data_IF_569530817114
#
_entry.id   IF_569530817114
#
_cell.length_a   1.000
_cell.length_b   1.000
_cell.length_c   1.000
_cell.angle_alpha   90.00
_cell.angle_beta   90.00
_cell.angle_gamma   90.00
#
_symmetry.space_group_name_H-M   'P 1'
#
loop_
_entity.id
_entity.type
_entity.pdbx_description
1 polymer ?
#
# COMPACT_ATOMS: atom_id res chain seq x y z
N UNK A 1 5.69 6.42 37.05
CA UNK A 1 5.95 5.02 37.14
C UNK A 1 4.90 3.84 36.15
N UNK A 2 6.34 3.19 35.40
CA UNK A 2 5.87 2.65 34.42
C UNK A 2 4.88 1.19 35.21
N UNK A 3 3.35 1.21 34.77
CA UNK A 3 2.68 0.15 35.65
C UNK A 3 2.59 -1.00 34.57
N UNK A 4 3.00 -1.34 34.10
CA UNK A 4 2.56 -2.61 33.19
C UNK A 4 3.38 -2.79 32.05
N UNK A 5 4.31 -3.64 31.57
CA UNK A 5 4.35 -4.32 30.57
C UNK A 5 3.63 -5.44 29.64
N UNK A 6 3.09 -5.06 28.47
CA UNK A 6 1.94 -6.23 27.89
C UNK A 6 3.22 -6.56 26.65
N UNK A 7 3.18 -7.55 26.30
CA UNK A 7 4.16 -7.87 24.86
C UNK A 7 3.16 -7.92 23.99
N UNK A 8 3.44 -6.53 23.17
CA UNK A 8 3.19 -5.84 21.52
C UNK A 8 3.38 -6.82 20.47
N UNK A 9 2.56 -7.27 19.60
CA UNK A 9 3.45 -7.87 18.49
C UNK A 9 3.90 -7.01 17.49
N UNK A 10 2.48 -5.63 17.34
CA UNK A 10 2.70 -4.50 16.16
C UNK A 10 2.11 -3.58 16.67
N UNK A 11 2.65 -2.33 16.52
CA UNK A 11 2.34 -0.89 16.77
C UNK A 11 2.81 -0.28 15.71
N UNK A 12 1.79 1.15 15.91
CA UNK A 12 1.63 1.91 14.66
C UNK A 12 1.23 3.74 15.75
N UNK A 13 2.04 4.63 15.76
CA UNK A 13 1.24 6.12 16.30
C UNK A 13 1.20 6.78 14.70
N UNK A 14 -0.18 7.29 14.98
CA UNK A 14 -0.76 7.52 13.79
C UNK A 14 -1.60 9.13 14.79
N UNK A 15 -0.72 10.71 14.09
CA UNK A 15 -0.95 11.33 15.19
C UNK A 15 -0.99 11.13 16.66
N UNK A 16 -2.08 11.44 17.43
CA UNK A 16 -1.95 11.59 19.10
C UNK A 16 -2.56 10.15 19.14
N UNK A 17 -3.07 9.12 18.26
CA UNK A 17 -3.18 7.66 18.54
C UNK A 17 -2.15 7.05 18.72
N UNK A 18 -2.48 5.58 19.54
CA UNK A 18 -1.41 4.73 19.61
C UNK A 18 -1.95 3.50 19.29
N UNK A 19 -2.00 2.55 17.63
CA UNK A 19 -2.57 1.52 17.31
C UNK A 19 -1.42 0.37 17.94
N UNK A 20 -2.06 -1.13 18.05
CA UNK A 20 -1.04 -2.15 18.84
C UNK A 20 -1.89 -3.12 19.14
N UNK A 21 -1.37 -4.12 18.74
CA UNK A 21 -1.76 -5.55 18.35
C UNK A 21 -1.55 -6.54 19.83
N UNK A 22 -1.64 -7.33 20.87
CA UNK A 22 -1.24 -7.71 21.58
C UNK A 22 -0.52 -9.18 21.32
N UNK A 23 -0.27 -9.37 22.25
CA UNK A 23 -0.05 -11.21 22.05
C UNK A 23 -0.94 -12.18 21.90
N UNK A 24 -2.14 -11.59 22.52
CA UNK A 24 -2.94 -12.81 21.94
C UNK A 24 -4.09 -12.60 21.08
N UNK A 25 -4.17 -11.24 20.11
CA UNK A 25 -4.54 -10.72 18.86
C UNK A 25 -5.77 -9.96 19.08
N UNK A 26 -5.61 -9.09 19.97
CA UNK A 26 -6.55 -8.13 20.80
C UNK A 26 -5.89 -7.01 19.89
N UNK A 27 -6.76 -5.98 19.10
CA UNK A 27 -6.15 -4.54 18.53
C UNK A 27 -6.90 -3.78 19.90
N UNK A 28 -5.94 -2.52 19.96
CA UNK A 28 -6.11 -1.63 20.73
C UNK A 28 -5.79 -0.07 20.04
N UNK A 29 -6.66 0.46 20.67
CA UNK A 29 -5.91 2.50 20.02
C UNK A 29 -6.21 2.91 21.61
N UNK A 30 -5.02 3.03 21.87
CA UNK A 30 -4.81 3.48 22.88
C UNK A 30 -5.46 2.70 24.32
N UNK A 31 -6.25 2.71 25.07
CA UNK A 31 -6.69 1.77 25.63
C UNK A 31 -8.01 1.34 25.80
N UNK A 32 -8.20 2.04 24.29
CA UNK A 32 -9.86 1.19 23.90
C UNK A 32 -9.69 -0.31 23.26
N UNK A 33 -10.23 -1.48 23.17
CA UNK A 33 -10.23 -2.64 22.99
C UNK A 33 -11.13 -2.59 21.43
N UNK A 34 -10.44 -2.77 19.96
CA UNK A 34 -11.47 -2.61 18.87
C UNK A 34 -12.23 -3.75 18.62
N UNK A 35 -11.73 -4.83 18.93
CA UNK A 35 -12.11 -5.80 18.53
C UNK A 35 -12.57 -7.74 19.43
N UNK A 36 -13.56 -7.74 19.10
CA UNK A 36 -14.13 -8.84 20.10
C UNK A 36 -13.62 -10.22 20.16
N UNK A 37 -13.49 -10.28 18.74
CA UNK A 37 -12.48 -11.72 18.18
C UNK A 37 -10.96 -11.62 18.14
N UNK A 38 -10.59 -11.90 18.87
CA UNK A 38 -8.87 -12.29 19.11
C UNK A 38 -8.75 -12.59 17.33
N UNK A 39 -7.50 -11.87 16.70
CA UNK A 39 -6.83 -12.40 15.64
C UNK A 39 -6.38 -13.50 15.99
N UNK A 40 -6.23 -14.81 15.32
CA UNK A 40 -5.21 -16.20 15.32
C UNK A 40 -3.84 -15.95 15.30
N UNK A 41 -3.07 -15.48 16.61
CA UNK A 41 -1.44 -15.67 16.57
C UNK A 41 -0.94 -16.48 16.18
N UNK A 42 0.01 -16.25 15.30
CA UNK A 42 1.20 -17.39 14.73
C UNK A 42 2.31 -17.50 15.84
N UNK A 43 3.22 -18.57 15.97
CA UNK A 43 4.20 -18.56 16.32
C UNK A 43 5.45 -18.12 14.93
N UNK A 44 6.39 -17.81 15.23
CA UNK A 44 7.71 -16.81 14.35
C UNK A 44 7.09 -16.07 13.04
N UNK A 45 6.03 -15.51 13.57
CA UNK A 45 5.49 -14.98 12.28
C UNK A 45 5.55 -12.95 12.68
N UNK A 46 5.71 -12.36 11.79
CA UNK A 46 5.71 -11.22 11.21
C UNK A 46 4.25 -10.45 11.32
N UNK A 47 4.25 -9.38 12.47
CA UNK A 47 3.31 -8.78 12.57
C UNK A 47 3.37 -6.99 12.16
N UNK A 48 2.72 -6.36 11.52
CA UNK A 48 2.56 -5.39 11.36
C UNK A 48 1.52 -4.84 10.99
N UNK A 49 0.96 -3.51 11.88
CA UNK A 49 0.19 -2.41 11.89
C UNK A 49 0.46 -1.22 10.63
N UNK A 50 -0.54 -1.21 9.78
CA UNK A 50 -0.41 -0.17 8.25
C UNK A 50 -1.80 0.32 8.42
N UNK A 51 -2.07 1.61 8.76
CA UNK A 51 -3.39 2.41 8.64
C UNK A 51 -3.16 3.68 7.71
N UNK A 52 -4.13 3.44 7.04
CA UNK A 52 -4.75 4.60 6.15
C UNK A 52 -5.78 5.66 6.46
N UNK A 53 -5.88 6.53 6.28
CA UNK A 53 -7.51 6.97 7.00
C UNK A 53 -8.24 6.70 7.68
N UNK A 54 -9.47 5.80 7.56
CA UNK A 54 -10.21 4.90 9.08
C UNK A 54 -9.89 3.42 8.20
N UNK A 55 -8.93 2.68 7.32
CA UNK A 55 -8.60 1.78 7.36
C UNK A 55 -7.43 1.55 7.90
N UNK A 56 -7.73 0.24 8.79
CA UNK A 56 -6.73 -0.48 9.97
C UNK A 56 -6.28 -1.84 9.35
N UNK A 57 -5.15 -2.25 8.44
CA UNK A 57 -4.63 -3.15 7.92
C UNK A 57 -3.70 -3.93 9.23
N UNK A 58 -3.81 -5.01 9.14
CA UNK A 58 -2.82 -5.94 9.65
C UNK A 58 -2.06 -7.12 8.72
N UNK A 59 -1.01 -7.01 8.89
CA UNK A 59 0.06 -7.41 7.80
C UNK A 59 0.56 -8.34 8.75
N UNK A 60 0.52 -9.90 8.16
CA UNK A 60 0.73 -11.29 8.75
C UNK A 60 1.70 -11.76 7.36
N UNK A 61 3.23 -11.51 7.63
CA UNK A 61 4.25 -11.91 6.21
C UNK A 61 3.63 -11.11 5.43
N UNK A 62 2.94 -11.47 4.15
CA UNK A 62 2.46 -11.19 3.39
C UNK A 62 1.13 -11.00 2.59
N UNK A 63 0.34 -11.58 3.96
CA UNK A 63 -1.00 -11.44 3.52
C UNK A 63 -1.80 -10.57 5.01
N UNK A 64 -2.62 -9.46 3.88
CA UNK A 64 -2.83 -8.50 4.33
C UNK A 64 -4.37 -8.59 5.12
N UNK A 65 -4.91 -8.56 6.61
CA UNK A 65 -6.09 -8.59 6.91
C UNK A 65 -6.56 -7.28 7.34
N UNK A 66 -7.86 -6.34 6.86
CA UNK A 66 -8.31 -5.44 6.79
C UNK A 66 -8.89 -5.31 8.27
N UNK A 67 -9.80 -4.82 9.38
CA UNK A 67 -10.05 -4.48 10.35
C UNK A 67 -11.56 -3.95 9.75
N UNK A 68 -12.64 -4.71 10.14
CA UNK A 68 -14.21 -4.49 9.79
C UNK A 68 -14.70 -4.33 11.57
N UNK A 69 -14.79 -2.57 10.83
CA UNK A 69 -15.61 -2.33 12.68
C UNK A 69 -17.04 -2.61 12.82
N UNK A 70 -17.45 -3.40 12.22
CA UNK A 70 -19.11 -3.58 11.87
C UNK A 70 -19.12 -5.15 12.68
N UNK A 71 -18.19 -6.00 12.40
CA UNK A 71 -18.04 -7.10 12.74
C UNK A 71 -16.97 -7.38 14.21
N UNK A 72 -16.55 -6.26 13.97
CA UNK A 72 -15.16 -6.05 15.24
C UNK A 72 -14.09 -6.93 15.16
N UNK A 73 -13.87 -7.39 14.03
CA UNK A 73 -12.47 -8.51 13.57
C UNK A 73 -12.39 -8.50 12.56
N UNK A 74 -10.49 -8.99 12.27
CA UNK A 74 -10.16 -8.73 10.98
C UNK A 74 -10.86 -9.85 9.84
N UNK A 75 -10.75 -9.30 8.53
CA UNK A 75 -10.89 -10.13 7.84
C UNK A 75 -10.15 -10.59 6.81
N UNK A 76 -9.83 -11.30 5.89
CA UNK A 76 -8.41 -11.77 5.03
C UNK A 76 -8.59 -10.92 3.53
N UNK A 77 -7.89 -9.43 3.60
CA UNK A 77 -7.85 -8.72 2.06
C UNK A 77 -7.09 -9.41 1.27
N UNK A 78 -6.37 -9.41 1.04
CA UNK A 78 -5.15 -9.52 0.00
C UNK A 78 -3.96 -10.75 0.78
N UNK A 79 -3.36 -11.52 -0.74
CA UNK A 79 -2.87 -12.16 -0.09
C UNK A 79 -1.27 -11.75 -1.38
N UNK A 80 -0.17 -12.38 -0.93
CA UNK A 80 1.30 -11.58 -1.14
C UNK A 80 1.37 -10.19 -1.64
N UNK A 81 0.83 -9.48 -0.61
CA UNK A 81 0.96 -7.80 -0.68
C UNK A 81 2.96 -7.58 -0.59
N UNK A 82 3.00 -7.10 -1.51
CA UNK A 82 4.74 -6.85 -1.62
C UNK A 82 4.73 -4.74 -1.62
N UNK A 83 3.57 -4.30 -1.88
CA UNK A 83 3.58 -3.07 -2.07
C UNK A 83 2.15 -2.58 -1.16
N UNK A 84 2.08 -1.62 -0.56
CA UNK A 84 1.34 -0.66 -0.02
C UNK A 84 1.68 1.17 0.27
N UNK A 85 1.21 1.77 -0.77
CA UNK A 85 1.39 3.24 -0.56
C UNK A 85 0.38 4.04 -0.82
N UNK A 86 0.05 4.93 -0.42
CA UNK A 86 -1.27 5.68 -0.29
C UNK A 86 -0.50 7.20 -1.43
N UNK A 87 -1.31 7.48 -2.19
CA UNK A 87 -1.42 8.85 -2.72
C UNK A 87 -0.85 9.92 -2.34
N UNK A 88 -0.43 10.98 -2.67
CA UNK A 88 -0.19 12.23 -2.45
C UNK A 88 -1.55 13.20 -1.59
N UNK A 89 -2.79 12.62 -2.22
CA UNK A 89 -3.63 13.04 -1.63
C UNK A 89 -4.52 12.29 -0.13
N UNK A 90 -3.85 11.37 -0.35
CA UNK A 90 -4.40 10.06 0.62
C UNK A 90 -5.73 9.35 0.80
N UNK A 91 -6.11 9.90 -0.88
CA UNK A 91 -7.54 9.52 -1.08
C UNK A 91 -7.53 7.77 -1.62
N UNK A 92 -6.20 7.26 -2.54
CA UNK A 92 -5.96 6.02 -2.78
C UNK A 92 -5.14 5.29 -2.17
N UNK A 93 -5.32 4.08 -2.36
CA UNK A 93 -3.59 3.07 -1.60
C UNK A 93 -3.92 2.08 -3.05
N UNK A 94 -2.50 1.99 -3.32
CA UNK A 94 -1.91 1.27 -4.48
C UNK A 94 -1.34 -0.42 -3.32
N UNK A 95 -1.95 -1.30 -3.90
CA UNK A 95 -1.24 -2.59 -3.39
C UNK A 95 -1.13 -3.43 -4.49
N UNK A 96 -0.18 -4.43 -3.94
CA UNK A 96 0.44 -5.11 -5.20
C UNK A 96 0.67 -6.29 -4.84
N UNK A 97 0.82 -7.25 -5.65
CA UNK A 97 1.68 -8.52 -5.46
C UNK A 97 2.87 -8.43 -6.62
N UNK A 98 3.69 -9.59 -7.08
CA UNK A 98 4.58 -9.95 -7.91
C UNK A 98 3.98 -9.64 -8.85
N UNK A 99 2.53 -9.74 -9.32
CA UNK A 99 2.46 -9.35 -10.43
C UNK A 99 1.06 -8.38 -10.98
N UNK A 100 0.42 -8.50 -9.86
CA UNK A 100 -0.85 -7.77 -10.04
C UNK A 100 -0.77 -6.64 -9.34
N UNK A 101 -1.62 -5.26 -9.68
CA UNK A 101 -1.47 -4.18 -9.23
C UNK A 101 -3.01 -3.52 -8.87
N UNK A 102 -3.15 -2.98 -7.82
CA UNK A 102 -4.71 -2.29 -7.12
C UNK A 102 -4.68 -1.69 -6.67
N UNK A 103 -6.09 -0.85 -6.94
CA UNK A 103 -6.41 0.59 -5.95
C UNK A 103 -7.22 0.01 -5.54
N UNK A 104 -6.91 0.85 -3.77
CA UNK A 104 -8.38 0.72 -3.22
C UNK A 104 -8.88 2.32 -3.06
N UNK A 105 -9.59 2.48 -2.78
CA UNK A 105 -10.14 3.86 -2.64
C UNK A 105 -10.92 4.32 -1.11
N UNK A 106 -9.67 4.97 -0.44
CA UNK A 106 -9.73 5.78 0.98
C UNK A 106 -10.68 6.61 1.57
N UNK A 107 -10.95 7.13 0.52
CA UNK A 107 -12.31 8.54 0.36
C UNK A 107 -13.24 8.33 -1.26
N UNK A 108 -14.41 8.43 -0.68
CA UNK A 108 -15.18 8.72 -1.64
C UNK A 108 -14.53 10.08 -2.79
N UNK A 109 -15.05 9.72 -3.96
CA UNK A 109 -14.61 10.55 -5.23
C UNK A 109 -15.88 11.30 -5.79
N UNK A 110 -15.70 12.79 -5.85
CA UNK A 110 -16.99 13.23 -6.43
C UNK A 110 -16.80 13.60 -7.68
N UNK A 111 -15.20 13.66 -8.67
CA UNK A 111 -14.95 13.77 -9.49
C UNK A 111 -15.17 12.58 -10.44
N UNK A 112 -15.08 12.61 -11.29
CA UNK A 112 -15.32 11.40 -12.59
C UNK A 112 -13.98 10.84 -12.79
N UNK A 113 -13.80 9.39 -12.84
CA UNK A 113 -15.12 8.59 -12.44
C UNK A 113 -15.26 8.88 -10.82
N UNK A 114 -16.13 9.03 -10.47
CA UNK A 114 -17.25 8.59 -8.96
C UNK A 114 -16.53 7.41 -8.65
N UNK A 115 -16.01 7.14 -7.58
CA UNK A 115 -16.04 6.12 -6.48
C UNK A 115 -16.33 6.07 -5.19
N UNK A 116 -16.55 5.18 -4.66
CA UNK A 116 -16.89 5.11 -3.22
C UNK A 116 -16.02 4.59 -2.30
N UNK A 117 -16.01 5.11 -1.28
CA UNK A 117 -14.70 4.59 0.17
C UNK A 117 -15.00 3.18 -0.02
N UNK A 118 -13.86 2.62 0.14
CA UNK A 118 -13.80 0.54 -0.07
C UNK A 118 -13.98 0.44 -1.07
N UNK A 119 -14.14 0.97 -2.33
CA UNK A 119 -14.66 0.49 -3.73
C UNK A 119 -12.71 0.01 -3.85
N UNK A 120 -12.56 -0.98 -4.95
CA UNK A 120 -11.52 -1.28 -5.62
C UNK A 120 -11.52 -1.65 -6.79
N UNK A 121 -10.15 -1.34 -7.41
CA UNK A 121 -9.65 -1.11 -9.20
C UNK A 121 -8.66 -1.90 -9.26
N UNK A 122 -9.23 -2.77 -10.16
CA UNK A 122 -8.09 -2.97 -10.83
C UNK A 122 -6.93 -2.80 -11.87
N UNK A 123 -5.67 -2.33 -11.74
CA UNK A 123 -5.22 -1.74 -12.62
C UNK A 123 -4.31 -2.95 -13.64
N UNK A 124 -3.78 -3.70 -13.30
CA UNK A 124 -3.13 -4.43 -14.38
C UNK A 124 -2.76 -6.11 -13.52
N UNK A 125 -2.74 -7.16 -14.70
CA UNK A 125 -1.62 -8.11 -14.36
C UNK A 125 -0.62 -8.59 -15.15
N UNK A 126 0.26 -8.76 -14.68
CA UNK A 126 1.80 -7.86 -15.54
C UNK A 126 2.74 -10.19 -15.66
N UNK A 127 3.44 -10.05 -16.86
CA UNK A 127 4.09 -11.14 -17.37
C UNK A 127 5.32 -11.26 -16.47
N UNK A 128 5.95 -10.10 -15.94
CA UNK A 128 7.02 -9.97 -15.06
C UNK A 128 6.59 -9.71 -13.44
N UNK A 129 7.65 -9.91 -13.17
CA UNK A 129 7.45 -9.51 -11.58
C UNK A 129 7.67 -8.00 -11.42
N UNK A 130 6.93 -7.19 -10.56
CA UNK A 130 6.51 -6.26 -10.31
C UNK A 130 7.62 -5.69 -9.23
N UNK A 131 8.52 -5.11 -9.02
CA UNK A 131 9.30 -4.47 -8.07
C UNK A 131 9.11 -2.79 -7.46
N UNK A 132 9.47 -1.73 -7.45
CA UNK A 132 9.11 -0.82 -7.00
C UNK A 132 7.99 -0.01 -7.09
N UNK A 133 7.17 0.79 -6.75
CA UNK A 133 6.30 1.39 -7.53
C UNK A 133 6.31 2.72 -6.36
N UNK A 134 5.95 3.56 -7.51
CA UNK A 134 5.32 5.08 -6.62
C UNK A 134 4.47 5.62 -7.24
N UNK A 135 3.67 6.78 -6.47
CA UNK A 135 2.97 7.96 -6.97
C UNK A 135 3.91 8.86 -7.44
N UNK A 136 3.37 9.31 -9.35
CA UNK A 136 3.78 10.41 -9.37
C UNK A 136 3.39 11.85 -8.91
N UNK A 137 1.73 11.37 -9.03
CA UNK A 137 0.62 12.28 -8.58
C UNK A 137 -0.32 11.56 -7.89
N UNK A 138 -1.40 12.26 -7.92
CA UNK A 138 -3.16 11.48 -7.43
C UNK A 138 -3.18 10.22 -8.74
N UNK A 139 -2.86 10.75 -10.15
CA UNK A 139 -3.74 9.75 -11.02
C UNK A 139 -2.61 9.24 -11.85
N UNK A 140 -1.32 9.01 -11.49
CA UNK A 140 -0.42 8.13 -12.28
C UNK A 140 0.24 7.37 -11.31
N UNK A 141 0.66 6.05 -11.55
CA UNK A 141 1.97 5.31 -11.10
C UNK A 141 3.12 4.79 -12.26
N UNK A 142 4.18 5.07 -11.24
CA UNK A 142 5.20 4.35 -11.90
C UNK A 142 5.44 2.98 -11.27
N UNK A 143 6.30 2.06 -11.76
CA UNK A 143 7.07 0.59 -11.79
C UNK A 143 7.34 -0.07 -12.58
N UNK A 144 8.42 -0.88 -11.89
CA UNK A 144 8.86 -1.78 -12.92
C UNK A 144 8.61 -3.08 -13.07
N UNK A 145 8.16 -3.68 -13.79
CA UNK A 145 7.44 -5.25 -14.07
C UNK A 145 9.01 -6.02 -15.05
N UNK A 146 9.68 -6.77 -14.49
CA UNK A 146 10.93 -7.10 -14.93
C UNK A 146 11.79 -6.08 -15.55
N UNK A 147 12.53 -6.24 -16.56
CA UNK A 147 13.32 -5.09 -16.46
C UNK A 147 12.77 -3.52 -17.66
N UNK A 148 11.25 -3.98 -18.07
CA UNK A 148 10.42 -2.91 -18.50
C UNK A 148 10.03 -2.03 -17.34
N UNK A 149 10.14 -0.82 -16.93
CA UNK A 149 9.83 1.03 -16.45
C UNK A 149 8.26 0.93 -17.45
N UNK A 150 7.39 1.41 -16.27
CA UNK A 150 5.82 1.83 -16.68
C UNK A 150 5.30 2.41 -16.04
N UNK A 151 4.34 3.69 -16.36
CA UNK A 151 3.72 4.41 -16.12
C UNK A 151 2.18 4.04 -16.05
N UNK A 152 1.43 3.95 -15.42
CA UNK A 152 -0.37 3.48 -15.14
C UNK A 152 -0.89 4.57 -15.15
N UNK A 153 -1.99 5.34 -16.09
CA UNK A 153 -3.17 6.22 -14.84
C UNK A 153 -3.69 5.41 -14.52
N UNK A 154 -4.44 6.01 -13.08
CA UNK A 154 -5.70 5.35 -12.66
C UNK A 154 -7.24 5.52 -13.10
N UNK A 155 -7.36 6.26 -14.20
CA UNK A 155 -8.92 6.63 -14.64
C UNK A 155 -9.06 5.17 -15.52
N UNK A 156 -9.93 4.14 -15.08
CA UNK A 156 -10.70 3.31 -16.25
C UNK A 156 -11.83 3.39 -17.01
N UNK A 157 -12.22 4.86 -17.16
CA UNK A 157 -13.54 4.80 -17.86
C UNK A 157 -13.14 4.49 -19.52
N UNK A 158 -12.05 4.62 -19.98
CA UNK A 158 -11.55 4.06 -21.62
C UNK A 158 -10.74 2.95 -21.80
N UNK A 159 -10.37 2.27 -20.47
CA UNK A 159 -9.42 1.28 -20.07
C UNK A 159 -8.30 1.90 -19.50
N UNK A 160 -7.65 1.48 -18.47
CA UNK A 160 -6.48 1.87 -17.82
C UNK A 160 -5.15 1.85 -19.13
N UNK A 161 -4.77 2.63 -19.14
CA UNK A 161 -3.54 3.00 -20.14
C UNK A 161 -2.06 2.64 -19.26
N UNK A 162 -1.71 1.96 -19.76
CA UNK A 162 -0.17 1.52 -19.52
C UNK A 162 0.92 1.56 -20.58
N UNK A 163 2.19 2.53 -19.98
CA UNK A 163 2.93 2.57 -21.07
C UNK A 163 4.30 2.17 -20.76
N UNK A 164 5.05 1.71 -21.40
CA UNK A 164 6.31 1.32 -21.70
C UNK A 164 7.21 2.66 -21.62
N UNK A 165 8.11 3.30 -20.77
CA UNK A 165 8.57 4.31 -20.89
C UNK A 165 10.38 4.53 -20.73
N UNK A 166 11.00 3.01 -20.58
CA UNK A 166 12.35 2.60 -20.50
C UNK A 166 12.25 0.91 -20.71
N UNK A 167 13.58 0.45 -20.60
CA UNK A 167 14.17 -0.79 -20.58
C UNK A 167 15.53 -0.54 -20.26
N UNK A 168 15.32 -1.43 -19.01
CA UNK A 168 16.79 -1.19 -18.28
C UNK A 168 16.68 -2.34 -17.20
N UNK A 169 18.06 -3.18 -17.19
CA UNK A 169 17.80 -4.58 -16.59
C UNK A 169 18.05 -4.40 -15.22
N UNK A 170 16.82 -5.08 -14.60
CA UNK A 170 17.27 -5.47 -12.82
C UNK A 170 17.02 -3.80 -12.57
N UNK A 171 15.97 -2.75 -13.02
CA UNK A 171 15.93 -1.64 -12.84
C UNK A 171 15.30 -1.79 -10.82
N UNK A 172 15.98 -0.54 -10.30
CA UNK A 172 15.58 0.06 -8.55
C UNK A 172 14.89 1.34 -9.35
N UNK A 173 13.84 1.68 -8.76
CA UNK A 173 13.34 2.66 -8.83
C UNK A 173 13.19 3.45 -7.73
N UNK A 174 13.88 5.04 -7.87
CA UNK A 174 13.54 6.11 -6.67
C UNK A 174 12.83 7.37 -7.20
N UNK A 175 11.39 7.40 -6.83
CA UNK A 175 11.25 8.82 -6.95
C UNK A 175 11.58 9.82 -6.26
N UNK A 176 11.73 11.26 -7.13
CA UNK A 176 12.44 12.50 -6.70
C UNK A 176 10.84 13.30 -6.39
N UNK A 177 10.28 13.51 -4.78
CA UNK A 177 8.62 13.99 -5.80
C UNK A 177 9.24 15.46 -5.76
N UNK A 178 10.16 16.10 -5.19
CA UNK A 178 10.88 17.41 -4.76
C UNK A 178 11.14 17.90 -6.74
N UNK A 179 12.35 16.99 -7.07
CA UNK A 179 12.53 17.38 -8.75
C UNK A 179 11.63 17.10 -9.31
N UNK A 180 10.89 16.27 -8.97
CA UNK A 180 9.98 14.84 -10.55
C UNK A 180 10.44 14.71 -11.06
N UNK A 181 11.51 13.77 -10.97
CA UNK A 181 12.14 13.40 -11.82
C UNK A 181 12.43 12.10 -11.03
N UNK A 182 12.06 10.79 -11.67
CA UNK A 182 12.77 9.75 -11.46
C UNK A 182 14.18 8.74 -11.96
N UNK A 183 14.25 8.80 -10.50
CA UNK A 183 16.03 7.98 -10.74
C UNK A 183 15.61 6.42 -10.89
N UNK A 184 16.60 5.63 -11.56
CA UNK A 184 16.44 4.45 -11.31
C UNK A 184 18.39 3.98 -11.21
N UNK A 185 18.12 3.04 -10.65
CA UNK A 185 19.62 1.94 -10.39
C UNK A 185 19.83 0.82 -11.26
N UNK A 186 20.40 0.80 -12.17
CA UNK A 186 20.54 -0.65 -13.26
C UNK A 186 21.81 -0.73 -12.92
N UNK A 187 22.28 -2.08 -13.06
CA UNK A 187 23.77 -2.95 -12.94
C UNK A 187 24.90 -1.88 -13.32
N UNK A 188 24.83 -1.20 -11.97
CA UNK A 188 25.65 -0.08 -11.30
C UNK A 188 25.54 1.26 -11.93
N UNK A 189 24.98 1.64 -12.61
CA UNK A 189 25.05 3.06 -13.96
C UNK A 189 23.16 3.95 -12.80
N UNK A 190 23.29 4.67 -12.42
CA UNK A 190 22.59 5.61 -12.03
C UNK A 190 21.60 6.65 -12.98
N UNK A 191 20.51 6.23 -13.93
CA UNK A 191 20.20 6.89 -14.85
C UNK A 191 19.06 8.30 -13.90
N UNK A 192 18.67 9.19 -14.63
CA UNK A 192 17.73 10.31 -14.29
C UNK A 192 17.18 10.78 -15.45
N UNK A 193 15.63 10.66 -15.22
CA UNK A 193 14.33 11.48 -15.89
C UNK A 193 14.49 12.54 -16.40
N UNK A 194 14.18 12.80 -17.83
CA UNK A 194 13.35 14.39 -17.92
C UNK A 194 12.56 14.86 -16.45
N UNK A 195 12.06 16.06 -16.52
CA UNK A 195 11.01 16.12 -15.37
C UNK A 195 9.69 15.65 -16.01
N UNK A 196 9.03 14.78 -14.88
CA UNK A 196 8.07 13.30 -15.44
C UNK A 196 6.70 14.78 -15.63
N UNK A 197 6.08 15.27 -14.59
CA UNK A 197 5.54 15.87 -14.75
C UNK A 197 5.29 17.24 -14.39
N UNK A 198 4.98 18.03 -14.47
CA UNK A 198 5.12 19.68 -14.76
C UNK A 198 5.00 20.87 -13.60
#
# INVERSE_FOLDING_TARGET
TATSSEKVLASKKINDDVYYLDKFGYLFRNAEKLNNTPFPIKQETEYALEIFQNFIFLRENKTLHQFNPDSESFEKFWEDVNILKDSPDLKKLVYASDYEIWILFLKDTLEQPQRKTGEKLFIARLSGKIGNSYWLNNNYLVFNSGDKIKISETDDRNKTNILDVAELKNPELFWNKIEKRLYVLSEGNLFRSEVLLP
#
